data_IF_879499760185
#
_entry.id   IF_879499760185
#
_cell.length_a   1.000
_cell.length_b   1.000
_cell.length_c   1.000
_cell.angle_alpha   90.00
_cell.angle_beta   90.00
_cell.angle_gamma   90.00
#
_symmetry.space_group_name_H-M   'P 1'
#
loop_
_entity.id
_entity.type
_entity.pdbx_description
1 polymer ?
#
# COMPACT_ATOMS: atom_id res chain seq x y z
N UNK A 1 -7.77 5.41 27.41
CA UNK A 1 -7.68 4.41 27.05
C UNK A 1 -9.33 4.19 26.04
N UNK A 2 -9.35 4.48 25.01
CA UNK A 2 -10.85 4.27 24.28
C UNK A 2 -10.93 3.18 24.34
N UNK A 3 -12.33 2.68 24.57
CA UNK A 3 -12.80 1.41 24.40
C UNK A 3 -13.40 1.38 22.75
N UNK A 4 -13.08 0.39 21.98
CA UNK A 4 -13.22 0.39 21.07
C UNK A 4 -15.19 0.19 21.07
N UNK A 5 -16.02 0.73 20.09
CA UNK A 5 -17.33 1.11 20.47
C UNK A 5 -17.96 -0.74 19.86
N UNK A 6 -17.13 -1.33 18.76
CA UNK A 6 -17.53 -2.29 18.22
C UNK A 6 -15.89 -2.94 17.79
N UNK A 7 -16.23 -4.49 17.43
CA UNK A 7 -15.19 -5.44 16.93
C UNK A 7 -15.41 -5.99 15.83
N UNK A 8 -15.14 -6.18 14.81
CA UNK A 8 -15.10 -6.85 13.47
C UNK A 8 -14.26 -8.04 13.56
N UNK A 9 -15.18 -9.06 13.41
CA UNK A 9 -13.97 -10.33 13.20
C UNK A 9 -14.25 -10.72 11.64
N UNK A 10 -13.39 -10.66 10.45
CA UNK A 10 -13.47 -11.43 9.58
C UNK A 10 -12.74 -13.05 9.55
N UNK A 11 -14.30 -13.80 9.24
CA UNK A 11 -14.07 -15.02 9.01
C UNK A 11 -13.59 -15.93 8.22
N UNK A 12 -13.08 -15.44 7.07
CA UNK A 12 -12.79 -15.95 5.52
C UNK A 12 -11.77 -16.97 5.61
N UNK A 13 -10.73 -16.54 6.50
CA UNK A 13 -9.49 -17.36 6.84
C UNK A 13 -9.84 -18.50 7.96
N UNK A 14 -11.12 -18.80 8.12
CA UNK A 14 -11.21 -20.35 9.20
C UNK A 14 -11.55 -21.31 8.26
N UNK A 15 -9.82 -21.76 7.92
CA UNK A 15 -10.32 -23.41 7.95
C UNK A 15 -11.05 -24.73 8.36
N UNK A 16 -11.19 -24.75 9.64
CA UNK A 16 -11.88 -25.52 10.37
C UNK A 16 -12.30 -25.08 11.56
N UNK A 17 -13.73 -25.55 12.04
CA UNK A 17 -14.17 -24.89 13.16
C UNK A 17 -15.09 -26.39 13.77
N UNK A 18 -14.97 -26.63 15.19
CA UNK A 18 -15.29 -27.06 16.12
C UNK A 18 -16.95 -26.72 17.09
N UNK A 19 -17.39 -27.77 17.34
CA UNK A 19 -18.44 -27.32 18.28
C UNK A 19 -17.77 -26.16 19.60
N UNK A 20 -17.43 -27.10 20.20
CA UNK A 20 -15.71 -26.19 21.22
C UNK A 20 -15.73 -25.02 20.95
N UNK A 21 -15.06 -24.47 19.48
CA UNK A 21 -14.70 -23.43 19.17
C UNK A 21 -15.56 -22.53 18.66
N UNK A 22 -17.40 -23.20 18.42
CA UNK A 22 -18.44 -22.25 17.87
C UNK A 22 -18.66 -21.51 19.09
N UNK A 23 -19.00 -22.35 20.69
CA UNK A 23 -19.00 -22.24 22.28
C UNK A 23 -17.95 -20.85 22.00
N UNK A 24 -17.10 -21.06 22.11
CA UNK A 24 -15.62 -19.55 22.25
C UNK A 24 -16.00 -18.27 21.65
N UNK A 25 -16.69 -18.46 20.41
CA UNK A 25 -17.54 -17.48 19.68
C UNK A 25 -18.30 -16.72 20.70
N UNK A 26 -18.94 -17.66 21.60
CA UNK A 26 -20.19 -16.96 21.72
C UNK A 26 -20.01 -15.99 23.44
N UNK A 27 -18.64 -16.93 23.92
CA UNK A 27 -18.12 -16.95 25.56
C UNK A 27 -17.66 -15.31 24.69
N UNK A 28 -16.69 -15.20 23.95
CA UNK A 28 -16.43 -14.02 23.59
C UNK A 28 -17.32 -12.92 23.06
N UNK A 29 -18.33 -13.03 22.51
CA UNK A 29 -19.19 -12.46 22.61
C UNK A 29 -19.73 -11.68 24.15
N UNK A 30 -20.23 -12.72 24.98
CA UNK A 30 -20.76 -12.19 26.09
C UNK A 30 -19.32 -11.59 27.00
N UNK A 31 -18.39 -11.96 26.66
CA UNK A 31 -17.47 -10.88 27.50
C UNK A 31 -17.33 -9.62 27.10
N UNK A 32 -17.52 -9.37 25.60
CA UNK A 32 -17.28 -8.43 25.09
C UNK A 32 -18.36 -7.49 25.13
N UNK A 33 -19.35 -7.73 25.32
CA UNK A 33 -20.99 -7.16 25.43
C UNK A 33 -20.71 -6.48 27.01
N UNK A 34 -20.13 -7.35 27.85
CA UNK A 34 -20.35 -6.92 29.02
C UNK A 34 -19.21 -5.75 29.45
N UNK A 35 -18.90 -5.29 28.85
CA UNK A 35 -17.33 -4.68 28.63
C UNK A 35 -17.60 -2.85 27.61
N UNK A 36 -19.14 -3.33 27.48
CA UNK A 36 -19.76 -2.03 26.42
C UNK A 36 -19.40 -1.94 24.77
N UNK A 37 -19.06 -2.79 24.57
CA UNK A 37 -18.43 -2.83 22.90
C UNK A 37 -19.51 -4.12 22.27
N UNK A 38 -19.82 -4.37 21.21
CA UNK A 38 -20.03 -4.91 19.94
C UNK A 38 -19.87 -5.54 19.17
N UNK A 39 -19.64 -6.99 19.14
CA UNK A 39 -19.17 -7.83 17.76
C UNK A 39 -19.73 -8.09 17.19
N UNK A 40 -19.05 -7.96 15.76
CA UNK A 40 -19.48 -8.50 14.20
C UNK A 40 -18.69 -9.48 13.82
N UNK A 41 -19.63 -10.57 13.05
CA UNK A 41 -18.55 -11.84 12.75
C UNK A 41 -19.00 -11.40 11.04
N UNK A 42 -18.17 -11.23 9.96
CA UNK A 42 -18.06 -10.86 8.35
C UNK A 42 -17.56 -12.26 7.83
N UNK A 43 -17.99 -12.22 6.65
CA UNK A 43 -17.24 -13.59 5.69
C UNK A 43 -17.32 -15.11 6.02
N UNK A 44 -18.38 -15.30 6.52
CA UNK A 44 -18.34 -16.41 7.51
C UNK A 44 -18.13 -18.26 6.25
N UNK A 45 -17.10 -19.05 6.09
CA UNK A 45 -17.14 -19.72 5.09
C UNK A 45 -18.21 -20.85 5.65
N UNK A 46 -19.28 -21.31 4.37
CA UNK A 46 -20.28 -22.07 4.72
C UNK A 46 -20.25 -23.19 5.97
N UNK A 47 -19.28 -24.07 5.67
CA UNK A 47 -18.79 -24.91 6.09
C UNK A 47 -18.49 -24.72 8.08
N UNK A 48 -18.47 -23.64 8.47
CA UNK A 48 -18.27 -23.00 9.47
C UNK A 48 -20.05 -22.27 10.25
N UNK A 49 -20.73 -22.02 9.14
CA UNK A 49 -21.82 -21.50 9.59
C UNK A 49 -22.52 -22.57 10.00
N UNK A 50 -22.31 -23.89 9.08
CA UNK A 50 -22.65 -25.21 9.75
C UNK A 50 -22.80 -25.76 10.92
N UNK A 51 -21.67 -25.35 11.37
CA UNK A 51 -21.53 -25.85 13.07
C UNK A 51 -21.62 -24.41 13.92
N UNK A 52 -21.87 -23.46 13.71
CA UNK A 52 -22.54 -22.36 14.57
C UNK A 52 -24.22 -22.55 14.24
N UNK A 53 -24.48 -22.93 13.33
CA UNK A 53 -25.65 -23.54 13.47
C UNK A 53 -26.72 -24.60 14.64
N UNK A 54 -25.42 -25.80 14.56
CA UNK A 54 -25.50 -27.23 15.21
C UNK A 54 -25.29 -26.62 16.80
N UNK A 55 -25.11 -25.54 17.25
CA UNK A 55 -24.61 -25.29 18.78
C UNK A 55 -25.33 -24.36 19.18
N UNK A 56 -26.31 -25.07 20.53
CA UNK A 56 -28.18 -24.68 20.89
C UNK A 56 -27.24 -23.02 21.39
N UNK A 57 -28.02 -21.91 21.41
CA UNK A 57 -27.85 -20.83 21.83
C UNK A 57 -26.97 -19.82 21.16
N UNK A 58 -25.89 -20.21 20.80
CA UNK A 58 -24.65 -19.50 19.45
C UNK A 58 -25.15 -18.69 18.55
N UNK A 59 -26.45 -19.01 17.32
CA UNK A 59 -27.17 -18.79 16.22
C UNK A 59 -27.54 -17.36 16.19
N UNK A 60 -28.55 -17.49 17.81
CA UNK A 60 -29.24 -16.48 18.40
C UNK A 60 -28.57 -15.43 18.85
N UNK A 61 -27.01 -15.25 19.01
CA UNK A 61 -26.53 -14.21 20.23
C UNK A 61 -25.51 -13.73 19.12
N UNK A 62 -25.03 -14.44 18.12
CA UNK A 62 -24.05 -14.05 17.73
C UNK A 62 -24.45 -13.23 16.44
N UNK A 63 -24.18 -11.73 16.32
CA UNK A 63 -24.62 -11.04 15.18
C UNK A 63 -23.37 -11.35 13.67
N UNK A 64 -23.93 -11.51 12.88
CA UNK A 64 -23.64 -12.35 11.56
C UNK A 64 -23.84 -11.30 10.56
N UNK A 65 -22.93 -10.31 9.78
CA UNK A 65 -22.97 -9.98 8.38
C UNK A 65 -22.09 -10.36 7.65
N UNK A 66 -22.90 -10.92 6.47
CA UNK A 66 -23.00 -11.25 4.95
C UNK A 66 -21.34 -10.98 4.80
N UNK A 67 -21.41 -9.54 4.64
CA UNK A 67 -19.75 -8.87 3.87
C UNK A 67 -19.39 -7.62 5.05
N UNK A 68 -18.03 -7.36 4.97
CA UNK A 68 -17.03 -6.65 5.73
C UNK A 68 -18.24 -4.98 6.03
N UNK A 69 -19.16 -4.60 4.47
CA UNK A 69 -19.59 -3.62 4.35
C UNK A 69 -20.70 -3.35 5.04
N UNK A 70 -21.09 -4.89 5.59
CA UNK A 70 -22.80 -4.94 6.07
C UNK A 70 -22.73 -4.79 7.71
N UNK A 71 -20.71 -5.21 8.06
CA UNK A 71 -20.64 -5.54 9.49
C UNK A 71 -20.01 -3.70 10.12
N UNK A 72 -19.54 -3.43 8.82
CA UNK A 72 -19.29 -1.60 9.36
C UNK A 72 -20.27 -0.84 10.04
N UNK A 73 -21.30 -1.60 8.82
CA UNK A 73 -22.60 -0.48 8.47
C UNK A 73 -23.54 -0.82 10.09
N UNK A 74 -23.75 -2.26 10.49
CA UNK A 74 -24.46 -2.71 11.98
C UNK A 74 -23.28 -1.88 13.07
N UNK A 75 -22.10 -1.69 13.00
CA UNK A 75 -21.95 -0.91 13.97
C UNK A 75 -21.65 0.99 13.66
N UNK A 76 -22.58 1.05 12.94
CA UNK A 76 -22.55 2.92 12.63
C UNK A 76 -21.40 3.79 12.21
N UNK A 77 -20.47 2.30 11.81
CA UNK A 77 -18.65 2.91 10.88
C UNK A 77 -19.12 2.99 9.61
N UNK A 78 -18.70 4.16 9.14
CA UNK A 78 -18.96 4.48 7.84
C UNK A 78 -18.16 3.60 6.83
N UNK A 79 -18.97 2.96 5.78
CA UNK A 79 -18.67 1.53 4.68
C UNK A 79 -17.61 1.85 4.33
N UNK A 80 -16.44 0.76 4.21
CA UNK A 80 -15.04 0.82 3.71
C UNK A 80 -15.16 1.66 2.38
N UNK A 81 -16.03 1.63 1.46
CA UNK A 81 -16.25 1.79 0.37
C UNK A 81 -17.12 3.71 0.57
N UNK A 82 -17.49 4.41 1.74
CA UNK A 82 -18.02 5.32 1.97
C UNK A 82 -16.65 6.10 2.70
N UNK A 83 -15.82 5.85 3.21
CA UNK A 83 -14.53 5.80 3.47
C UNK A 83 -13.03 6.31 2.27
N UNK A 84 -13.80 5.39 1.24
CA UNK A 84 -13.05 5.36 -0.26
C UNK A 84 -13.96 6.06 -1.39
N UNK A 85 -15.11 6.64 -0.58
CA UNK A 85 -16.28 7.55 -1.51
C UNK A 85 -15.73 9.21 -1.23
N UNK A 86 -14.79 9.72 -0.76
CA UNK A 86 -13.93 11.24 -1.23
C UNK A 86 -13.45 9.99 -2.19
N UNK A 87 -13.20 10.82 -3.47
CA UNK A 87 -12.78 9.65 -4.62
C UNK A 87 -11.04 10.14 -3.62
N UNK A 88 -10.77 8.59 -3.43
CA UNK A 88 -9.27 8.39 -2.90
C UNK A 88 -8.53 9.25 -4.00
N UNK A 89 -7.62 9.82 -3.56
CA UNK A 89 -6.99 10.94 -4.51
C UNK A 89 -5.98 9.50 -5.15
N UNK A 90 -5.36 9.47 -6.27
CA UNK A 90 -5.24 8.55 -7.13
C UNK A 90 -3.34 8.90 -7.23
N UNK A 91 -3.19 8.07 -6.31
CA UNK A 91 -1.57 8.31 -6.37
C UNK A 91 -0.59 7.78 -7.27
N UNK A 92 0.13 8.86 -8.33
CA UNK A 92 0.91 7.86 -9.16
C UNK A 92 2.83 8.24 -8.41
N UNK A 93 3.07 6.89 -8.12
CA UNK A 93 4.57 7.14 -7.14
C UNK A 93 5.38 6.69 -8.18
N UNK A 94 6.31 7.93 -7.99
CA UNK A 94 7.37 7.78 -8.84
C UNK A 94 8.64 7.98 -7.96
N UNK A 95 9.16 6.66 -7.92
CA UNK A 95 10.86 6.06 -7.13
C UNK A 95 11.49 6.37 -7.59
N UNK A 96 12.50 7.32 -7.16
CA UNK A 96 14.00 7.68 -7.63
C UNK A 96 14.96 7.49 -6.82
N UNK A 97 16.00 7.06 -7.84
CA UNK A 97 17.42 6.73 -6.78
C UNK A 97 18.76 6.75 -7.81
N UNK A 98 19.79 6.54 -6.76
CA UNK A 98 20.99 7.58 -7.57
C UNK A 98 21.38 6.78 -8.70
N UNK A 99 21.64 7.41 -10.16
CA UNK A 99 22.16 6.57 -10.90
C UNK A 99 20.83 6.26 -12.38
N UNK A 100 19.54 6.61 -12.14
CA UNK A 100 18.28 6.84 -12.85
C UNK A 100 18.03 8.29 -13.34
N UNK A 101 17.80 7.63 -14.75
CA UNK A 101 17.42 9.39 -15.26
C UNK A 101 16.04 9.56 -14.94
N UNK A 102 16.02 10.06 -13.92
CA UNK A 102 15.01 10.07 -13.11
C UNK A 102 13.88 11.62 -14.01
N UNK A 103 14.42 12.85 -14.90
CA UNK A 103 13.53 13.29 -15.41
C UNK A 103 13.44 13.27 -16.29
N UNK A 104 13.67 12.35 -17.51
CA UNK A 104 12.34 11.16 -18.10
C UNK A 104 11.75 10.16 -17.96
N UNK A 105 11.79 9.85 -16.63
CA UNK A 105 10.90 8.89 -16.28
C UNK A 105 9.55 10.12 -15.32
N UNK A 106 9.86 11.16 -14.96
CA UNK A 106 9.36 12.35 -14.64
C UNK A 106 8.11 12.90 -15.41
N UNK A 107 8.88 12.69 -16.78
CA UNK A 107 7.96 13.06 -17.93
C UNK A 107 6.63 12.11 -17.71
N UNK A 108 6.92 10.89 -18.01
CA UNK A 108 5.67 10.28 -18.05
C UNK A 108 4.91 9.99 -17.01
N UNK A 109 5.56 9.91 -15.59
CA UNK A 109 4.73 10.27 -14.58
C UNK A 109 3.67 11.29 -14.13
N UNK A 110 4.28 12.90 -14.82
CA UNK A 110 3.52 13.90 -14.91
C UNK A 110 2.17 13.77 -15.90
N UNK A 111 2.43 13.08 -16.93
CA UNK A 111 1.66 12.72 -17.88
C UNK A 111 0.83 11.74 -17.72
N UNK A 112 1.05 10.62 -17.17
CA UNK A 112 0.04 10.11 -16.55
C UNK A 112 -0.81 10.69 -14.98
N UNK A 113 -0.43 11.55 -14.52
CA UNK A 113 -0.92 12.28 -13.67
C UNK A 113 -1.88 13.51 -13.51
N UNK A 114 -1.55 13.94 -14.53
CA UNK A 114 -2.39 14.86 -15.56
C UNK A 114 -3.95 13.80 -16.14
N UNK A 115 -3.45 12.96 -16.78
CA UNK A 115 -5.05 12.35 -17.21
C UNK A 115 -5.64 12.16 -16.46
N UNK A 116 -5.27 11.36 -15.09
CA UNK A 116 -6.00 10.39 -14.48
C UNK A 116 -6.43 11.67 -13.30
N UNK A 117 -6.23 12.83 -13.27
CA UNK A 117 -6.43 13.87 -11.92
C UNK A 117 -6.06 13.72 -10.56
N UNK A 118 -4.59 12.35 -10.68
CA UNK A 118 -4.31 12.14 -9.71
C UNK A 118 -3.13 13.01 -8.89
N UNK A 119 -2.59 12.78 -7.73
CA UNK A 119 -1.40 13.23 -6.97
C UNK A 119 0.18 12.66 -7.65
N UNK A 120 1.11 13.29 -7.80
CA UNK A 120 2.26 13.13 -8.11
C UNK A 120 3.25 12.44 -6.23
N UNK A 121 3.16 11.18 -6.40
CA UNK A 121 4.39 11.14 -5.01
C UNK A 121 5.84 10.59 -5.21
N UNK A 122 7.17 11.63 -5.46
CA UNK A 122 8.10 11.42 -5.57
C UNK A 122 8.71 10.98 -4.37
N UNK A 123 9.15 9.77 -4.46
CA UNK A 123 10.33 9.24 -3.24
C UNK A 123 11.24 8.98 -3.98
N UNK A 124 12.72 9.44 -3.39
CA UNK A 124 14.15 9.22 -3.37
C UNK A 124 14.61 7.91 -2.37
N UNK A 125 14.54 7.14 -2.69
CA UNK A 125 15.49 5.39 -2.22
C UNK A 125 16.95 5.71 -2.23
N UNK A 126 17.26 6.17 -0.87
CA UNK A 126 18.66 5.95 -0.76
C UNK A 126 18.71 5.02 0.10
N UNK A 127 19.90 4.70 -0.60
CA UNK A 127 20.60 2.74 -0.31
C UNK A 127 21.55 3.03 0.89
N UNK A 128 21.09 2.42 1.98
CA UNK A 128 21.97 2.78 3.30
C UNK A 128 22.95 1.37 3.78
N UNK A 129 24.00 1.19 3.37
CA UNK A 129 25.28 0.13 3.40
C UNK A 129 24.81 -1.01 4.54
N UNK A 130 24.79 -2.13 4.35
CA UNK A 130 24.45 -3.03 5.82
C UNK A 130 25.35 -2.69 6.89
N UNK A 131 26.60 -2.22 7.11
CA UNK A 131 27.28 -2.11 7.21
C UNK A 131 26.93 -0.72 8.72
N UNK A 132 26.19 -0.20 8.13
CA UNK A 132 25.52 1.51 8.45
C UNK A 132 24.47 1.18 9.00
N UNK A 133 24.02 1.67 10.48
CA UNK A 133 22.96 1.93 10.70
C UNK A 133 21.44 2.52 9.78
N UNK A 134 20.58 2.03 9.57
CA UNK A 134 19.71 2.95 8.91
C UNK A 134 19.74 4.44 8.88
N UNK A 135 19.81 5.10 10.16
CA UNK A 135 19.74 6.15 10.18
C UNK A 135 21.40 6.77 10.31
N UNK A 136 21.83 6.08 10.15
CA UNK A 136 23.43 6.79 9.57
C UNK A 136 23.40 8.17 8.97
N UNK A 137 23.50 9.49 9.15
CA UNK A 137 23.93 10.57 8.54
C UNK A 137 24.52 9.83 6.99
N UNK A 138 24.27 10.85 6.07
CA UNK A 138 24.91 10.48 4.73
C UNK A 138 25.12 11.85 3.57
N UNK A 139 25.14 12.86 4.32
CA UNK A 139 25.25 14.23 3.78
C UNK A 139 25.17 14.47 2.14
N UNK A 140 26.08 13.83 1.39
CA UNK A 140 26.34 13.99 0.12
C UNK A 140 25.39 12.82 -0.65
N UNK A 141 24.85 12.14 -0.18
CA UNK A 141 24.10 11.53 -0.83
C UNK A 141 22.25 12.29 -0.46
N UNK A 142 22.61 12.58 0.49
CA UNK A 142 21.08 13.19 1.06
C UNK A 142 21.07 14.47 0.28
N UNK A 143 22.08 15.39 -0.04
CA UNK A 143 22.46 16.30 -0.49
C UNK A 143 21.84 15.82 -2.23
N UNK A 144 22.54 15.44 -2.64
CA UNK A 144 21.77 14.91 -4.25
C UNK A 144 19.96 14.30 -4.22
N UNK A 145 19.98 13.79 -3.28
CA UNK A 145 18.26 13.42 -3.10
C UNK A 145 17.53 14.72 -2.84
N UNK A 146 18.34 15.89 -2.21
CA UNK A 146 17.09 16.85 -2.44
C UNK A 146 17.48 17.00 -3.62
N UNK A 147 18.50 17.47 -4.21
CA UNK A 147 18.93 18.61 -5.84
C UNK A 147 17.98 17.70 -6.69
N UNK A 148 18.08 16.49 -7.01
CA UNK A 148 16.90 15.68 -7.47
C UNK A 148 15.77 16.16 -7.48
N UNK A 149 15.03 15.53 -6.37
CA UNK A 149 13.39 15.97 -5.58
C UNK A 149 13.04 17.33 -6.10
N UNK A 150 14.15 18.40 -5.67
CA UNK A 150 14.02 19.81 -6.15
C UNK A 150 14.04 20.13 -7.94
N UNK A 151 14.50 19.80 -8.51
CA UNK A 151 14.23 19.81 -9.94
C UNK A 151 13.13 18.92 -10.38
N UNK A 152 12.84 17.83 -9.93
CA UNK A 152 11.46 17.20 -10.16
C UNK A 152 10.24 17.95 -9.69
N UNK A 153 10.54 18.92 -8.49
CA UNK A 153 9.46 19.07 -7.97
C UNK A 153 9.04 20.55 -8.83
N UNK A 154 10.00 21.08 -9.48
CA UNK A 154 9.93 21.91 -10.43
C UNK A 154 9.17 21.81 -11.79
N UNK A 155 9.77 20.68 -12.24
CA UNK A 155 8.77 19.81 -13.25
C UNK A 155 7.48 20.05 -13.45
N UNK A 156 6.77 19.26 -11.97
CA UNK A 156 5.84 18.97 -11.51
C UNK A 156 4.92 20.79 -11.72
N UNK A 157 5.52 21.79 -10.77
CA UNK A 157 5.27 23.16 -11.11
C UNK A 157 4.70 23.61 -12.31
N UNK A 158 5.87 23.44 -13.33
CA UNK A 158 5.52 23.77 -14.64
C UNK A 158 4.61 23.02 -15.48
N UNK A 159 4.57 21.94 -14.91
CA UNK A 159 3.54 20.94 -15.65
C UNK A 159 1.54 21.38 -14.69
N UNK A 160 1.90 21.80 -13.51
CA UNK A 160 0.53 22.17 -13.05
C UNK A 160 0.08 20.96 -12.55
N UNK A 161 1.35 20.03 -11.83
CA UNK A 161 0.26 19.02 -11.02
C UNK A 161 1.13 18.91 -9.45
N UNK A 162 -0.32 18.52 -8.65
CA UNK A 162 0.29 18.48 -7.18
C UNK A 162 1.59 17.41 -7.12
N UNK A 163 2.63 17.82 -6.10
CA UNK A 163 3.35 17.12 -6.21
C UNK A 163 3.34 17.18 -4.00
N UNK A 164 3.89 15.26 -3.92
CA UNK A 164 4.16 15.43 -2.36
C UNK A 164 5.98 14.87 -2.84
N UNK A 165 6.88 14.97 -2.20
CA UNK A 165 8.22 14.40 -2.36
C UNK A 165 8.76 14.42 -0.76
N UNK A 166 9.84 12.78 -0.58
CA UNK A 166 10.13 12.75 0.35
C UNK A 166 11.88 11.72 0.09
N UNK A 167 12.38 11.93 1.19
CA UNK A 167 13.34 10.96 1.19
C UNK A 167 13.33 9.60 1.99
N UNK A 168 13.36 8.08 1.32
CA UNK A 168 13.29 7.32 1.73
C UNK A 168 14.49 6.28 1.93
N UNK A 169 15.04 5.59 3.35
CA UNK A 169 16.22 4.86 3.28
C UNK A 169 15.62 3.33 3.07
N UNK A 170 16.38 2.66 3.12
CA UNK A 170 16.31 1.02 2.35
C UNK A 170 17.69 0.37 2.00
N UNK A 171 17.44 -0.78 2.42
CA UNK A 171 18.70 -1.64 2.19
C UNK A 171 18.52 -2.42 0.86
N UNK A 172 17.59 -2.02 0.57
CA UNK A 172 17.16 -3.31 -1.04
C UNK A 172 16.32 -2.39 -1.33
N UNK A 173 16.97 -1.97 -2.78
CA UNK A 173 15.72 -0.60 -3.80
C UNK A 173 14.56 -1.72 -4.12
N UNK A 174 14.52 -3.05 -4.81
CA UNK A 174 13.14 -3.95 -5.14
C UNK A 174 12.17 -3.58 -3.82
N UNK A 175 12.95 -4.20 -2.38
CA UNK A 175 12.14 -3.58 -1.59
C UNK A 175 11.25 -2.81 -0.73
N UNK A 176 12.15 -1.79 -0.78
CA UNK A 176 12.10 -0.35 -0.65
C UNK A 176 10.85 0.48 -1.00
N UNK A 177 11.26 -0.14 -3.01
CA UNK A 177 10.44 0.66 -3.67
C UNK A 177 8.49 -0.06 -3.50
N UNK A 178 8.45 -1.26 -3.50
CA UNK A 178 7.42 -2.30 -2.89
C UNK A 178 6.55 -1.70 -1.93
N UNK A 179 7.78 -1.59 -0.28
CA UNK A 179 7.43 -0.81 0.91
C UNK A 179 6.78 0.32 0.77
N UNK A 180 7.05 0.99 -0.26
CA UNK A 180 6.70 2.39 -0.32
C UNK A 180 5.00 2.52 -1.04
N UNK A 181 5.36 1.71 -2.30
CA UNK A 181 3.98 1.45 -2.79
C UNK A 181 2.77 1.12 -2.14
N UNK A 182 3.20 0.19 -1.20
CA UNK A 182 1.88 -0.07 -0.12
C UNK A 182 1.73 1.05 1.04
N UNK A 183 2.42 1.69 1.35
CA UNK A 183 2.49 2.18 2.51
C UNK A 183 2.00 3.77 1.99
N UNK A 184 1.89 4.40 0.75
CA UNK A 184 1.06 5.62 0.12
C UNK A 184 0.21 5.16 -0.42
N UNK A 185 -0.53 3.67 -1.05
CA UNK A 185 -1.22 2.97 -1.22
C UNK A 185 -1.16 3.58 -2.64
N UNK A 186 -0.25 3.43 -3.29
CA UNK A 186 -0.44 3.52 -5.04
C UNK A 186 -1.20 3.50 -5.96
N UNK A 187 -1.66 3.98 -6.32
CA UNK A 187 -2.73 3.32 -8.16
C UNK A 187 -1.93 2.90 -8.93
N UNK A 188 -0.56 3.62 -9.39
CA UNK A 188 -0.11 3.23 -10.31
C UNK A 188 1.39 3.94 -10.10
N UNK A 189 2.68 2.57 -10.21
CA UNK A 189 3.80 2.98 -9.83
C UNK A 189 4.59 2.84 -11.44
N UNK A 190 5.71 4.44 -11.67
CA UNK A 190 6.29 4.37 -12.83
C UNK A 190 7.99 4.51 -12.55
N UNK A 191 8.46 3.37 -13.34
CA UNK A 191 9.34 2.59 -13.13
C UNK A 191 10.90 3.35 -14.34
N UNK A 192 10.88 4.08 -14.17
CA UNK A 192 12.74 4.49 -14.97
C UNK A 192 14.01 3.40 -15.22
N UNK A 193 14.01 2.79 -16.34
CA UNK A 193 15.20 2.54 -16.68
C UNK A 193 16.00 3.22 -17.32
N UNK A 194 17.35 2.95 -17.30
CA UNK A 194 18.50 3.17 -18.52
C UNK A 194 19.10 2.19 -18.93
N UNK A 195 19.09 2.49 -20.38
CA UNK A 195 19.56 1.13 -21.73
C UNK A 195 20.98 0.52 -20.91
N UNK A 196 21.80 1.02 -19.93
CA UNK A 196 23.18 0.46 -19.79
C UNK A 196 22.47 -0.65 -18.54
N UNK A 197 21.88 0.28 -17.42
CA UNK A 197 21.53 -0.50 -16.26
C UNK A 197 20.53 -1.81 -16.61
N UNK A 198 19.75 -2.27 -17.99
CA UNK A 198 18.66 -3.26 -17.82
C UNK A 198 19.10 -4.56 -17.11
N UNK A 199 20.76 -5.18 -17.58
CA UNK A 199 20.98 -6.34 -16.71
C UNK A 199 20.85 -5.94 -14.93
N UNK A 200 21.07 -5.20 -14.36
CA UNK A 200 21.60 -5.42 -13.33
C UNK A 200 19.59 -4.40 -12.92
N UNK A 201 18.94 -4.38 -13.42
CA UNK A 201 17.27 -3.79 -13.52
C UNK A 201 16.56 -4.89 -13.45
N UNK A 202 17.17 -6.65 -13.98
CA UNK A 202 16.36 -7.29 -14.07
C UNK A 202 15.78 -8.12 -13.11
N UNK A 203 16.67 -7.80 -11.62
CA UNK A 203 16.71 -8.62 -10.29
C UNK A 203 15.36 -7.54 -9.50
N UNK A 204 15.52 -6.57 -9.89
CA UNK A 204 14.51 -5.09 -9.38
C UNK A 204 13.58 -5.52 -9.84
N UNK A 205 13.18 -4.84 -11.59
CA UNK A 205 12.06 -5.42 -12.11
C UNK A 205 11.23 -6.74 -11.98
N UNK A 206 11.57 -7.91 -11.64
CA UNK A 206 11.21 -8.93 -11.53
C UNK A 206 10.41 -9.29 -10.16
N UNK A 207 11.32 -8.23 -9.14
CA UNK A 207 10.87 -8.19 -7.78
C UNK A 207 9.28 -7.21 -7.60
N UNK A 208 9.80 -6.32 -7.93
CA UNK A 208 8.58 -5.41 -7.95
C UNK A 208 7.53 -5.66 -9.02
N UNK A 209 7.76 -6.25 -10.16
CA UNK A 209 6.44 -6.79 -11.13
C UNK A 209 6.15 -7.80 -10.24
N UNK A 210 6.46 -8.82 -9.58
CA UNK A 210 5.67 -9.58 -8.61
C UNK A 210 5.04 -9.20 -7.51
N UNK A 211 5.46 -8.05 -6.95
CA UNK A 211 5.37 -7.40 -5.35
C UNK A 211 4.67 -6.55 -5.21
N UNK A 212 4.47 -5.88 -6.30
CA UNK A 212 3.67 -4.01 -6.37
C UNK A 212 2.69 -4.33 -6.21
N UNK A 213 2.02 -3.80 -5.40
CA UNK A 213 0.12 -3.57 -5.00
C UNK A 213 -1.03 -3.01 -5.61
N UNK A 214 0.33 -2.60 -6.94
CA UNK A 214 -0.46 -1.67 -8.03
C UNK A 214 -0.50 -2.01 -9.47
N UNK A 215 -0.44 -1.10 -10.40
CA UNK A 215 0.10 -1.00 -12.20
C UNK A 215 1.08 -0.84 -12.00
N UNK A 216 2.28 -1.13 -13.03
CA UNK A 216 3.16 -0.94 -12.68
C UNK A 216 3.95 -0.52 -14.36
N UNK A 217 3.76 0.83 -15.01
CA UNK A 217 4.59 0.94 -15.91
C UNK A 217 6.10 1.34 -15.74
N UNK A 218 6.82 0.49 -16.88
CA UNK A 218 8.16 0.66 -16.98
C UNK A 218 8.48 1.35 -18.12
N UNK A 219 9.43 2.48 -18.16
CA UNK A 219 9.73 3.36 -18.79
C UNK A 219 11.59 3.50 -18.94
N UNK A 220 11.77 3.03 -20.48
CA UNK A 220 12.98 3.00 -20.55
C UNK A 220 13.79 4.54 -21.49
N UNK A 221 14.27 4.90 -21.20
CA UNK A 221 15.10 5.87 -21.56
C UNK A 221 15.53 5.20 -23.12
N UNK A 222 15.33 6.18 -23.99
CA UNK A 222 16.10 6.35 -25.50
C UNK A 222 17.74 6.37 -25.15
N UNK A 223 18.73 5.46 -25.59
CA UNK A 223 19.99 5.30 -25.68
C UNK A 223 20.55 6.84 -26.24
N UNK A 224 21.05 8.01 -25.83
CA UNK A 224 21.51 8.85 -26.62
C UNK A 224 21.91 8.54 -27.46
N UNK A 225 21.68 9.01 -28.42
CA UNK A 225 22.04 9.38 -29.98
C UNK A 225 23.50 10.01 -29.57
N UNK A 226 24.30 9.58 -29.52
CA UNK A 226 25.71 10.65 -29.95
C UNK A 226 26.42 10.40 -29.00
N UNK A 227 27.33 8.81 -28.74
CA UNK A 227 28.40 8.87 -27.86
C UNK A 227 29.24 7.60 -29.26
N UNK A 228 29.18 7.59 -30.16
CA UNK A 228 30.31 6.84 -31.10
C UNK A 228 31.47 7.39 -30.51
N UNK A 229 32.41 6.86 -29.96
CA UNK A 229 34.12 7.33 -29.63
C UNK A 229 34.77 6.65 -30.78
#
# INVERSE_FOLDING_TARGET
KRNPAGIIINCSGITECTEEGAETFADAQAYIQKHGARIVLCDIPEHVMEVLRRVPGVRSQLPVACTMAQARASLGLPSAYEASEAPAEKIVLLPVWEGMNAPYAAQHALHMTKDQRAVLHIVYILLVPQKLALTTPMPEQEERAHQTLTELEEMARRARVKVEKRVERCRDLARGIVTVAEQERASQLVLGITPGDVAAANGLLTTVLQKAPCEVLVVRAPAAVGQTV
#
